data_IF_228441685181
#
_entry.id   IF_228441685181
#
_cell.length_a   1.000
_cell.length_b   1.000
_cell.length_c   1.000
_cell.angle_alpha   90.00
_cell.angle_beta   90.00
_cell.angle_gamma   90.00
#
_symmetry.space_group_name_H-M   'P 1'
#
loop_
_entity.id
_entity.type
_entity.pdbx_description
1 polymer ?
#
# COMPACT_ATOMS: atom_id res chain seq x y z
N UNK A 1 -16.86 -52.16 -16.89
CA UNK A 1 -17.43 -51.20 -16.26
C UNK A 1 -17.98 -51.27 -14.93
N UNK A 2 -18.01 -50.04 -14.66
CA UNK A 2 -17.85 -49.69 -13.05
C UNK A 2 -16.44 -50.44 -11.99
N UNK A 3 -15.80 -49.30 -11.95
CA UNK A 3 -14.40 -48.71 -11.17
C UNK A 3 -14.03 -47.60 -11.59
N UNK A 4 -14.95 -46.54 -11.38
CA UNK A 4 -14.75 -44.66 -11.48
C UNK A 4 -15.74 -44.16 -11.15
N UNK A 5 -15.55 -43.79 -9.58
CA UNK A 5 -16.58 -43.62 -9.08
C UNK A 5 -16.52 -43.54 -7.57
N UNK A 6 -15.11 -42.39 -7.03
CA UNK A 6 -15.07 -42.51 -5.56
C UNK A 6 -13.83 -41.62 -5.69
N UNK A 7 -13.65 -41.08 -5.79
CA UNK A 7 -12.53 -39.71 -5.82
C UNK A 7 -13.47 -38.16 -5.71
N UNK A 8 -14.35 -38.04 -5.22
CA UNK A 8 -14.74 -36.46 -5.00
C UNK A 8 -15.69 -36.47 -3.29
N UNK A 9 -14.73 -36.81 -2.61
CA UNK A 9 -15.49 -36.13 -1.25
C UNK A 9 -13.90 -36.34 -0.23
N UNK A 10 -13.19 -34.99 -0.04
CA UNK A 10 -12.42 -35.24 1.42
C UNK A 10 -12.06 -34.02 1.11
N UNK A 11 -12.49 -32.40 1.57
CA UNK A 11 -11.58 -31.33 1.53
C UNK A 11 -10.99 -31.27 3.01
N UNK A 12 -9.83 -32.03 2.79
CA UNK A 12 -8.98 -32.05 3.95
C UNK A 12 -7.38 -31.13 3.99
N UNK A 13 -7.75 -30.29 4.94
CA UNK A 13 -6.43 -29.62 4.67
C UNK A 13 -4.95 -29.99 4.97
N UNK A 14 -4.68 -30.19 3.65
CA UNK A 14 -3.48 -30.99 3.77
C UNK A 14 -2.15 -29.88 4.24
N UNK A 15 -1.39 -31.11 5.53
CA UNK A 15 -0.18 -30.20 5.77
C UNK A 15 1.26 -29.96 4.83
N UNK A 16 1.87 -29.16 5.15
CA UNK A 16 2.21 -28.77 4.01
C UNK A 16 3.51 -29.39 3.30
N UNK A 17 3.51 -30.31 2.49
CA UNK A 17 3.97 -31.01 1.57
C UNK A 17 5.59 -30.31 1.29
N UNK A 18 6.48 -30.69 1.84
CA UNK A 18 8.14 -29.60 1.97
C UNK A 18 8.64 -29.82 0.89
N UNK A 19 8.32 -30.28 -0.29
CA UNK A 19 8.55 -29.91 -1.87
C UNK A 19 7.91 -29.39 -2.81
N UNK A 20 6.88 -28.40 -2.62
CA UNK A 20 6.68 -27.57 -3.37
C UNK A 20 7.32 -26.14 -3.51
N UNK A 21 7.69 -26.28 -4.76
CA UNK A 21 8.80 -24.69 -4.53
C UNK A 21 7.46 -23.51 -4.98
N UNK A 22 8.27 -22.47 -3.98
CA UNK A 22 7.07 -21.11 -3.95
C UNK A 22 7.05 -20.84 -5.51
N UNK A 23 8.02 -20.33 -6.25
CA UNK A 23 7.89 -20.28 -7.70
C UNK A 23 8.08 -21.32 -8.36
N UNK A 24 7.60 -21.93 -9.45
CA UNK A 24 7.76 -23.48 -10.15
C UNK A 24 8.88 -22.15 -11.79
N UNK A 25 9.67 -22.94 -12.20
CA UNK A 25 10.23 -22.59 -13.59
C UNK A 25 9.41 -22.09 -14.49
N UNK A 26 8.55 -22.38 -14.65
CA UNK A 26 7.62 -22.06 -15.95
C UNK A 26 7.05 -21.00 -15.39
N UNK A 27 6.82 -20.73 -14.35
CA UNK A 27 6.14 -19.05 -14.07
C UNK A 27 7.15 -17.97 -13.66
N UNK A 28 8.66 -18.36 -13.52
CA UNK A 28 9.62 -17.37 -12.82
C UNK A 28 9.71 -15.72 -13.81
N UNK A 29 9.58 -16.02 -15.10
CA UNK A 29 9.24 -14.84 -16.07
C UNK A 29 8.51 -13.85 -15.83
N UNK A 30 7.08 -14.74 -15.78
CA UNK A 30 5.72 -13.85 -15.56
C UNK A 30 5.73 -13.46 -14.02
N UNK A 31 6.22 -14.14 -12.72
CA UNK A 31 6.81 -13.57 -11.82
C UNK A 31 7.41 -12.35 -11.37
N UNK A 32 8.64 -12.54 -12.09
CA UNK A 32 9.28 -11.86 -12.01
C UNK A 32 8.53 -10.39 -12.40
N UNK A 33 8.63 -10.18 -13.48
CA UNK A 33 8.04 -9.41 -14.14
C UNK A 33 6.72 -8.42 -13.51
N UNK A 34 5.79 -9.68 -13.07
CA UNK A 34 4.29 -8.71 -12.00
C UNK A 34 5.35 -8.57 -10.66
N UNK A 35 6.16 -8.86 -10.20
CA UNK A 35 6.58 -8.83 -9.02
C UNK A 35 7.82 -6.99 -9.29
N UNK A 36 8.12 -6.65 -10.71
CA UNK A 36 8.68 -5.48 -10.43
C UNK A 36 7.35 -4.27 -10.46
N UNK A 37 6.11 -4.78 -10.55
CA UNK A 37 5.20 -3.65 -10.61
C UNK A 37 4.78 -3.50 -8.88
N UNK A 38 5.13 -4.43 -8.31
CA UNK A 38 5.05 -3.78 -7.17
C UNK A 38 5.84 -2.24 -6.18
N UNK A 39 7.09 -3.07 -6.73
CA UNK A 39 8.12 -2.07 -6.87
C UNK A 39 7.63 -0.34 -7.37
N UNK A 40 7.38 -0.58 -8.67
CA UNK A 40 7.02 0.40 -9.14
C UNK A 40 5.79 1.02 -8.47
N UNK A 41 4.91 0.49 -7.84
CA UNK A 41 3.69 1.08 -7.35
C UNK A 41 4.28 1.41 -5.76
N UNK A 42 4.95 0.72 -4.68
CA UNK A 42 5.68 1.73 -3.88
C UNK A 42 6.61 2.60 -4.26
N UNK A 43 7.42 2.65 -5.33
CA UNK A 43 7.92 4.03 -5.56
C UNK A 43 6.68 5.32 -6.00
N UNK A 44 5.50 4.85 -6.33
CA UNK A 44 5.08 5.97 -6.68
C UNK A 44 3.93 6.61 -5.46
N UNK A 45 3.82 5.71 -4.35
CA UNK A 45 2.82 6.06 -3.30
C UNK A 45 4.12 6.52 -2.47
N UNK A 46 5.07 6.35 -1.98
CA UNK A 46 6.47 7.05 -1.25
C UNK A 46 6.76 8.61 -2.30
N UNK A 47 6.92 8.72 -3.41
CA UNK A 47 7.11 9.73 -4.20
C UNK A 47 6.42 10.88 -3.68
N UNK A 48 4.96 10.37 -3.15
CA UNK A 48 3.72 11.36 -3.40
C UNK A 48 3.40 12.12 -1.89
N UNK A 49 3.90 10.72 -1.28
CA UNK A 49 3.37 11.70 0.55
C UNK A 49 3.97 12.87 0.48
N UNK A 50 5.64 13.09 0.40
CA UNK A 50 5.77 14.41 0.21
C UNK A 50 5.41 15.90 -0.98
N UNK A 51 4.49 15.12 -1.50
CA UNK A 51 3.89 16.17 -3.09
C UNK A 51 3.21 17.15 -2.00
N UNK A 52 2.48 16.84 -1.24
CA UNK A 52 1.70 17.64 -0.30
C UNK A 52 1.87 18.81 0.26
N UNK A 53 2.70 18.66 0.96
CA UNK A 53 3.79 19.74 1.12
C UNK A 53 4.19 20.43 0.09
N UNK A 54 5.35 19.84 -0.98
CA UNK A 54 5.60 20.43 -1.93
C UNK A 54 4.54 21.58 -2.75
N UNK A 55 3.22 21.04 -2.65
CA UNK A 55 2.49 21.66 -3.51
C UNK A 55 1.95 22.88 -2.70
N UNK A 56 1.87 22.86 -1.54
CA UNK A 56 1.41 23.42 -0.49
C UNK A 56 2.30 24.85 -0.71
N UNK A 57 3.91 24.59 -0.45
CA UNK A 57 4.66 25.38 -0.19
C UNK A 57 4.94 26.29 -1.46
N UNK A 58 5.05 25.64 -2.96
CA UNK A 58 5.38 26.03 -4.50
C UNK A 58 3.93 26.97 -4.36
N UNK A 59 2.99 26.58 -4.31
CA UNK A 59 1.85 27.38 -5.01
C UNK A 59 0.83 28.13 -4.10
N UNK A 60 0.90 28.06 -3.02
CA UNK A 60 1.03 28.74 -1.39
C UNK A 60 -0.48 28.60 -1.48
N UNK A 61 -0.93 27.51 -1.60
CA UNK A 61 -2.08 26.69 -1.26
C UNK A 61 -2.42 26.22 0.28
N UNK A 62 -4.09 26.11 0.50
CA UNK A 62 -4.27 26.08 1.90
C UNK A 62 -3.90 24.40 2.40
N UNK A 63 -3.96 24.11 3.78
CA UNK A 63 -3.85 22.47 3.89
C UNK A 63 -5.27 21.91 3.36
N UNK A 64 -6.06 21.98 3.04
CA UNK A 64 -7.43 21.99 2.60
C UNK A 64 -7.30 21.31 1.12
N UNK A 65 -6.87 22.75 0.14
CA UNK A 65 -6.27 22.36 -1.00
C UNK A 65 -5.65 21.20 -0.98
N UNK A 66 -4.59 21.14 -0.69
CA UNK A 66 -3.27 20.23 -0.70
C UNK A 66 -3.59 18.71 -0.23
N UNK A 67 -4.47 18.36 1.14
CA UNK A 67 -5.44 16.77 1.33
C UNK A 67 -5.58 16.31 0.08
N UNK A 68 -6.42 17.35 -0.54
CA UNK A 68 -6.83 16.80 -2.45
C UNK A 68 -5.81 16.04 -2.90
N UNK A 69 -4.72 16.40 -2.43
CA UNK A 69 -3.90 15.08 -3.40
C UNK A 69 -3.93 14.13 -2.71
N UNK A 70 -4.04 13.57 -1.05
CA UNK A 70 -4.59 12.16 -0.77
C UNK A 70 -6.06 11.93 -1.24
N UNK A 71 -6.31 12.93 -1.42
CA UNK A 71 -8.37 12.31 -1.44
C UNK A 71 -8.27 11.86 -2.78
N UNK A 72 -7.93 12.26 -3.94
CA UNK A 72 -7.11 11.95 -4.83
C UNK A 72 -6.85 10.07 -4.91
N UNK A 73 -5.66 10.45 -4.58
CA UNK A 73 -5.04 9.19 -4.30
C UNK A 73 -5.52 7.58 -4.01
N UNK A 74 -6.80 8.11 -2.50
CA UNK A 74 -7.40 6.71 -1.76
C UNK A 74 -8.55 6.31 -2.95
N UNK A 75 -9.31 7.90 -3.54
CA UNK A 75 -10.26 7.41 -4.33
C UNK A 75 -10.08 7.39 -4.88
N UNK A 76 -8.72 6.96 -5.90
CA UNK A 76 -8.94 6.42 -7.04
C UNK A 76 -8.48 4.95 -6.79
N UNK A 77 -7.94 4.35 -5.85
CA UNK A 77 -8.12 3.02 -5.26
C UNK A 77 -9.64 2.59 -5.36
N UNK A 78 -10.21 3.46 -4.39
CA UNK A 78 -11.83 2.89 -4.26
C UNK A 78 -12.41 2.96 -5.13
N UNK A 79 -12.48 3.89 -6.50
CA UNK A 79 -13.42 3.59 -7.04
C UNK A 79 -13.02 3.38 -8.61
N UNK A 80 -12.08 2.66 -8.68
CA UNK A 80 -11.27 1.72 -10.27
C UNK A 80 -11.14 0.81 -9.66
N UNK A 81 -11.11 -0.10 -8.35
CA UNK A 81 -10.64 -1.34 -8.25
C UNK A 81 -12.07 -2.35 -8.79
N UNK A 82 -13.34 -1.69 -8.85
CA UNK A 82 -14.37 -2.50 -8.93
C UNK A 82 -14.52 -2.53 -10.51
N UNK A 83 -14.12 -1.54 -11.13
CA UNK A 83 -14.45 -1.30 -12.95
C UNK A 83 -12.99 -2.35 -13.25
N UNK A 84 -12.24 -2.60 -12.45
CA UNK A 84 -10.44 -3.44 -13.09
C UNK A 84 -11.30 -4.86 -13.04
N UNK A 85 -11.72 -5.32 -11.71
CA UNK A 85 -12.19 -6.76 -11.36
C UNK A 85 -13.32 -7.03 -12.59
N UNK A 86 -14.19 -5.89 -13.08
CA UNK A 86 -15.04 -6.37 -14.48
C UNK A 86 -13.96 -6.29 -15.45
N UNK A 87 -13.26 -5.72 -15.82
CA UNK A 87 -12.58 -5.85 -17.22
C UNK A 87 -11.86 -7.26 -16.89
N UNK A 88 -11.45 -7.62 -16.15
CA UNK A 88 -10.55 -8.77 -15.99
C UNK A 88 -11.26 -9.53 -16.12
N UNK A 89 -12.76 -9.77 -15.51
CA UNK A 89 -13.83 -11.07 -16.26
C UNK A 89 -13.77 -10.56 -17.50
N UNK A 90 -14.01 -9.39 -18.46
CA UNK A 90 -13.90 -9.53 -19.80
C UNK A 90 -12.75 -9.85 -20.77
N UNK A 91 -11.59 -9.38 -20.05
CA UNK A 91 -9.86 -9.69 -20.94
C UNK A 91 -9.44 -10.47 -20.36
N UNK A 92 -8.39 -10.49 -20.51
CA UNK A 92 -6.85 -11.61 -19.69
C UNK A 92 -5.91 -10.20 -18.97
N UNK A 93 -6.17 -10.82 -17.85
CA UNK A 93 -4.99 -10.14 -16.55
C UNK A 93 -3.98 -9.40 -17.01
N UNK A 94 -3.62 -10.23 -18.40
CA UNK A 94 -2.52 -8.93 -18.94
C UNK A 94 -2.77 -7.62 -19.71
N UNK A 95 -4.17 -7.97 -20.25
CA UNK A 95 -4.51 -6.79 -20.80
C UNK A 95 -5.07 -5.69 -20.42
N UNK A 96 -5.51 -6.34 -19.01
CA UNK A 96 -6.10 -5.42 -17.71
C UNK A 96 -4.62 -4.55 -17.20
N UNK A 97 -3.96 -5.30 -16.86
CA UNK A 97 -2.67 -4.96 -16.54
C UNK A 97 -1.73 -3.57 -17.75
N UNK A 98 -1.84 -3.76 -18.70
CA UNK A 98 -1.33 -3.20 -19.91
C UNK A 98 -1.95 -2.09 -19.39
N UNK A 99 -3.50 -2.20 -19.93
CA UNK A 99 -4.62 -1.10 -19.64
C UNK A 99 -3.99 -0.18 -18.48
N UNK A 100 -3.87 -0.56 -17.26
CA UNK A 100 -3.48 0.13 -16.01
C UNK A 100 -2.04 0.78 -15.83
N UNK A 101 -1.15 0.18 -16.62
CA UNK A 101 0.14 0.85 -16.89
C UNK A 101 -0.12 2.12 -17.89
N UNK A 102 -1.29 1.92 -18.81
CA UNK A 102 -1.01 2.76 -19.64
C UNK A 102 -1.54 4.35 -18.83
N UNK A 103 -2.86 3.85 -18.34
CA UNK A 103 -3.19 5.20 -17.10
C UNK A 103 -2.04 5.36 -16.20
N UNK A 104 -1.43 4.88 -15.47
CA UNK A 104 -0.16 4.90 -14.82
C UNK A 104 0.78 5.83 -15.59
N UNK A 105 1.13 5.60 -16.96
CA UNK A 105 2.04 6.34 -17.54
C UNK A 105 1.79 7.89 -18.10
N UNK A 106 0.36 7.71 -18.49
CA UNK A 106 -0.55 9.00 -19.10
C UNK A 106 -0.70 9.65 -17.58
N UNK A 107 -0.75 9.66 -16.65
CA UNK A 107 -0.90 10.24 -15.44
C UNK A 107 0.33 11.04 -14.90
N UNK A 108 1.00 10.14 -14.84
CA UNK A 108 2.90 10.50 -14.93
C UNK A 108 3.24 11.72 -15.89
N UNK A 109 2.58 11.53 -17.15
CA UNK A 109 2.86 12.25 -18.30
C UNK A 109 2.66 13.58 -18.58
N UNK A 110 1.51 13.67 -17.76
CA UNK A 110 0.16 14.41 -17.62
C UNK A 110 1.08 15.86 -16.61
N UNK A 111 1.92 15.65 -15.84
CA UNK A 111 2.62 16.42 -15.04
C UNK A 111 3.05 17.35 -16.31
N UNK A 112 3.78 17.11 -17.00
CA UNK A 112 4.17 18.09 -18.29
C UNK A 112 3.42 19.14 -18.35
N UNK A 113 2.14 19.05 -18.98
CA UNK A 113 1.67 20.42 -18.76
C UNK A 113 0.92 20.84 -18.05
N UNK A 114 0.71 19.85 -16.56
CA UNK A 114 0.54 20.43 -15.34
C UNK A 114 1.54 21.24 -14.87
N UNK A 115 2.50 21.56 -15.25
CA UNK A 115 3.49 22.31 -14.70
C UNK A 115 3.75 23.63 -15.37
N UNK A 116 3.62 23.41 -16.85
CA UNK A 116 3.32 24.42 -17.84
C UNK A 116 1.99 25.49 -17.74
N UNK A 117 0.94 24.69 -17.46
CA UNK A 117 -0.20 25.32 -17.02
C UNK A 117 -0.33 26.43 -15.33
N UNK A 118 0.77 25.63 -14.55
CA UNK A 118 1.01 26.02 -13.29
C UNK A 118 -0.30 26.34 -12.71
N UNK A 119 -1.62 25.04 -12.98
CA UNK A 119 -2.29 25.11 -12.21
C UNK A 119 -2.85 24.13 -11.22
N UNK A 120 -3.19 23.71 -10.12
CA UNK A 120 -2.99 22.64 -8.90
C UNK A 120 -4.19 21.98 -9.44
N UNK A 121 -4.83 22.18 -10.04
CA UNK A 121 -6.62 21.45 -10.77
C UNK A 121 -5.49 20.54 -11.70
N UNK A 122 -4.85 20.81 -12.91
CA UNK A 122 -4.21 19.84 -13.32
C UNK A 122 -3.27 18.49 -12.86
N UNK A 123 -2.40 19.39 -12.17
CA UNK A 123 -1.63 18.32 -11.46
C UNK A 123 -2.74 17.40 -10.32
N UNK A 124 -3.73 18.08 -9.31
CA UNK A 124 -4.73 16.56 -9.14
C UNK A 124 -5.18 16.08 -10.11
N UNK A 125 -5.56 16.25 -11.35
CA UNK A 125 -5.97 15.39 -12.68
C UNK A 125 -5.20 15.04 -13.05
N UNK A 126 -4.00 15.16 -13.14
CA UNK A 126 -2.86 14.25 -13.25
C UNK A 126 -2.73 13.02 -12.71
N UNK A 127 -2.73 13.21 -11.54
CA UNK A 127 -2.32 12.69 -10.18
C UNK A 127 -3.40 11.39 -9.86
N UNK A 128 -4.59 11.64 -10.29
CA UNK A 128 -5.93 11.06 -10.10
C UNK A 128 -5.98 9.82 -11.32
N UNK A 129 -5.47 10.30 -12.55
CA UNK A 129 -5.41 9.31 -13.55
C UNK A 129 -4.11 8.73 -12.91
N UNK A 130 -3.07 8.86 -12.99
CA UNK A 130 -2.12 7.97 -12.44
C UNK A 130 -2.69 7.02 -11.26
N UNK A 131 -3.25 7.10 -10.52
CA UNK A 131 -4.13 6.24 -9.06
C UNK A 131 -5.23 5.36 -9.41
N UNK A 132 -5.68 5.85 -10.74
CA UNK A 132 -6.27 5.00 -11.79
C UNK A 132 -5.70 3.46 -11.86
N UNK A 133 -4.27 4.02 -12.70
CA UNK A 133 -3.20 2.89 -12.89
C UNK A 133 -3.06 1.93 -11.98
N UNK A 134 -2.95 2.78 -10.65
CA UNK A 134 -2.22 1.73 -9.68
C UNK A 134 -3.19 1.10 -9.00
N UNK A 135 -4.55 1.40 -8.88
CA UNK A 135 -5.87 0.10 -8.61
C UNK A 135 -5.96 -0.43 -9.37
N UNK A 136 -5.75 -0.61 -10.46
CA UNK A 136 -5.70 -1.33 -12.36
C UNK A 136 -5.07 -2.45 -11.27
N UNK A 137 -3.35 -1.92 -11.43
CA UNK A 137 -2.43 -2.72 -11.51
C UNK A 137 -2.41 -3.50 -9.54
N UNK A 138 -3.34 -3.20 -8.79
CA UNK A 138 -3.15 -3.27 -7.11
C UNK A 138 -4.35 -5.20 -7.43
N UNK A 139 -5.38 -4.36 -8.34
CA UNK A 139 -6.56 -5.61 -8.57
C UNK A 139 -6.32 -6.51 -9.43
N UNK A 140 -5.33 -6.71 -10.20
CA UNK A 140 -5.00 -7.59 -11.00
C UNK A 140 -3.59 -8.57 -10.64
N UNK A 141 -2.41 -7.72 -10.07
CA UNK A 141 -1.53 -7.90 -9.54
C UNK A 141 -1.61 -9.55 -8.71
N UNK A 142 -2.19 -8.78 -7.77
CA UNK A 142 -2.11 -9.43 -6.38
C UNK A 142 -2.99 -11.08 -6.63
N UNK A 143 -3.94 -11.49 -7.52
CA UNK A 143 -4.54 -12.52 -7.80
C UNK A 143 -3.51 -13.00 -8.65
N UNK A 144 -2.84 -12.52 -9.76
CA UNK A 144 -2.10 -12.99 -10.63
C UNK A 144 -0.94 -13.80 -9.90
N UNK A 145 -0.07 -13.33 -9.07
CA UNK A 145 0.67 -13.95 -7.91
C UNK A 145 0.38 -15.36 -7.77
N UNK A 146 -1.02 -14.89 -6.78
CA UNK A 146 -1.67 -16.03 -6.30
C UNK A 146 -2.01 -17.15 -6.95
N UNK A 147 -2.12 -16.94 -8.09
CA UNK A 147 -2.71 -17.82 -9.45
C UNK A 147 -1.49 -18.54 -9.58
N UNK A 148 -0.17 -18.20 -10.13
CA UNK A 148 1.14 -18.89 -10.31
C UNK A 148 1.72 -19.76 -9.55
N UNK A 149 1.07 -21.09 -9.89
CA UNK A 149 1.16 -22.53 -8.69
C UNK A 149 0.38 -22.49 -8.17
N UNK A 150 1.02 -23.70 -6.91
CA UNK A 150 0.25 -24.88 -6.12
C UNK A 150 -0.78 -23.29 -5.25
N UNK A 151 -1.49 -23.76 -4.90
CA UNK A 151 -2.75 -23.24 -3.71
C UNK A 151 -1.72 -23.07 -2.45
N UNK A 152 -0.99 -24.36 -2.36
CA UNK A 152 -0.33 -24.21 -0.39
C UNK A 152 0.65 -23.23 -0.56
N UNK A 153 1.42 -22.82 -1.40
CA UNK A 153 2.36 -21.79 -1.79
C UNK A 153 2.18 -20.65 -1.80
N UNK A 154 0.70 -20.00 -2.62
CA UNK A 154 0.12 -18.60 -2.73
C UNK A 154 0.06 -17.78 -2.08
N UNK A 155 -0.14 -17.80 -0.75
CA UNK A 155 0.03 -16.53 0.60
C UNK A 155 1.48 -16.19 0.69
N UNK A 156 2.81 -17.49 0.66
CA UNK A 156 3.94 -17.16 0.55
C UNK A 156 4.48 -16.60 -1.27
N UNK A 157 3.92 -16.94 -1.91
CA UNK A 157 4.09 -16.34 -3.18
C UNK A 157 3.95 -14.84 -3.41
N UNK A 158 2.86 -15.02 -2.94
CA UNK A 158 2.31 -13.43 -2.89
C UNK A 158 3.19 -12.36 -1.54
N UNK A 159 3.30 -12.89 -0.81
CA UNK A 159 4.25 -12.40 0.90
C UNK A 159 5.85 -12.34 -0.42
N UNK A 160 6.57 -12.78 -0.91
CA UNK A 160 7.69 -12.71 -1.70
C UNK A 160 7.66 -11.51 -2.68
N UNK A 161 6.52 -11.56 -3.67
CA UNK A 161 6.70 -10.47 -4.58
C UNK A 161 6.38 -9.09 -3.58
N UNK A 162 5.33 -9.14 -2.83
CA UNK A 162 5.35 -8.10 -1.69
C UNK A 162 6.60 -7.55 -0.99
N UNK A 163 7.58 -8.44 -1.11
CA UNK A 163 8.46 -7.90 -0.74
C UNK A 163 9.44 -7.04 -1.65
N UNK A 164 9.15 -7.33 -2.40
CA UNK A 164 9.64 -5.46 -3.36
C UNK A 164 9.52 -4.56 -3.18
N UNK A 165 8.21 -4.40 -2.93
CA UNK A 165 6.93 -2.95 -2.53
C UNK A 165 8.09 -2.22 -1.75
N UNK A 166 8.25 -2.78 -0.49
CA UNK A 166 9.45 -1.54 0.64
C UNK A 166 10.54 -1.12 -0.25
N UNK A 167 11.48 -1.90 -1.14
CA UNK A 167 12.07 -1.21 -1.65
C UNK A 167 11.99 -0.44 -2.83
N UNK A 168 10.61 -0.15 -3.16
CA UNK A 168 10.27 0.55 -4.30
C UNK A 168 10.06 2.10 -3.35
N UNK A 169 9.39 1.95 -2.75
CA UNK A 169 8.98 2.90 -1.64
C UNK A 169 10.59 3.30 -0.74
N UNK A 170 11.02 3.08 -0.33
CA UNK A 170 12.33 3.49 0.04
C UNK A 170 12.85 4.24 -0.83
N UNK A 171 12.92 3.69 -2.19
CA UNK A 171 13.97 4.57 -3.54
C UNK A 171 12.81 5.65 -3.78
N UNK A 172 11.60 5.41 -3.92
CA UNK A 172 10.67 6.60 -3.71
C UNK A 172 10.56 7.63 -2.74
N UNK A 173 11.21 7.88 -1.52
CA UNK A 173 11.01 8.49 -0.65
C UNK A 173 12.81 8.78 -0.77
N UNK A 174 13.65 8.26 -1.21
CA UNK A 174 14.98 9.00 -1.59
C UNK A 174 14.84 9.83 -2.89
N UNK A 175 14.49 9.39 -3.58
CA UNK A 175 14.13 10.58 -4.85
C UNK A 175 13.26 11.67 -4.79
N UNK A 176 12.62 11.69 -3.84
CA UNK A 176 11.47 12.95 -3.00
C UNK A 176 12.23 13.59 -2.47
N UNK A 177 13.40 13.31 -1.11
CA UNK A 177 14.19 13.98 -0.58
C UNK A 177 14.81 14.86 -1.52
N UNK A 178 16.24 14.00 -1.90
CA UNK A 178 16.95 14.36 -2.68
C UNK A 178 16.93 14.98 -4.09
N UNK A 179 15.71 14.35 -5.04
CA UNK A 179 15.84 15.22 -6.28
C UNK A 179 14.79 16.47 -6.18
N UNK A 180 13.81 16.49 -5.59
CA UNK A 180 12.41 17.31 -5.03
C UNK A 180 12.66 18.05 -4.14
N UNK A 181 12.45 17.76 -3.07
CA UNK A 181 12.37 18.72 -1.34
C UNK A 181 13.72 19.34 -1.55
N UNK A 182 14.78 18.75 -1.64
CA UNK A 182 16.18 19.65 -1.17
C UNK A 182 16.25 20.36 -2.47
N UNK A 183 15.79 20.46 -3.17
CA UNK A 183 15.48 21.46 -4.95
C UNK A 183 14.78 22.53 -5.11
N UNK A 184 13.24 22.70 -3.79
CA UNK A 184 12.72 23.49 -4.20
C UNK A 184 12.92 24.86 -3.38
N UNK A 185 13.40 25.70 -4.41
CA UNK A 185 14.01 27.43 -3.99
C UNK A 185 12.95 27.84 -3.24
N UNK A 186 11.01 27.21 -3.51
CA UNK A 186 9.90 27.66 -2.44
C UNK A 186 10.17 27.57 -0.87
N UNK A 187 11.19 26.37 -0.60
CA UNK A 187 11.19 25.87 0.65
C UNK A 187 12.46 26.46 1.04
N UNK A 188 13.18 27.35 0.80
CA UNK A 188 14.00 27.97 1.58
C UNK A 188 13.43 28.50 2.44
N UNK A 189 14.37 28.81 4.02
CA UNK A 189 13.66 29.56 5.06
C UNK A 189 14.94 30.78 5.29
N UNK A 190 14.29 31.14 5.96
CA UNK A 190 14.89 32.77 6.42
C UNK A 190 15.81 32.25 8.05
N UNK A 191 16.66 33.07 8.38
CA UNK A 191 17.30 32.79 9.45
C UNK A 191 16.10 32.92 11.13
N UNK A 192 14.78 33.41 10.92
CA UNK A 192 13.92 32.94 11.82
C UNK A 192 13.11 31.88 11.49
N UNK A 193 13.20 31.38 10.43
CA UNK A 193 12.26 29.99 10.23
C UNK A 193 11.31 30.54 8.77
N UNK A 194 11.14 31.17 8.83
CA UNK A 194 9.88 31.53 7.92
C UNK A 194 10.01 31.50 6.49
N UNK A 195 9.60 30.90 5.21
CA UNK A 195 9.57 30.50 4.35
C UNK A 195 10.06 31.98 3.87
N UNK A 196 10.94 32.44 3.29
CA UNK A 196 11.69 33.24 2.40
C UNK A 196 11.00 33.65 0.71
N UNK A 197 10.16 32.72 0.42
CA UNK A 197 9.01 32.49 -0.82
C UNK A 197 8.16 33.45 -0.51
N UNK A 198 7.71 33.17 0.33
CA UNK A 198 6.46 34.26 0.53
C UNK A 198 6.13 35.52 1.28
N UNK A 199 7.22 36.08 1.21
CA UNK A 199 7.97 37.32 1.16
C UNK A 199 8.14 38.01 0.06
N UNK A 200 8.14 37.64 -1.62
CA UNK A 200 8.98 38.04 -2.35
C UNK A 200 7.68 38.70 -3.27
N UNK A 201 8.10 39.38 -4.11
CA UNK A 201 7.44 39.93 -4.73
C UNK A 201 7.15 38.66 -5.82
N UNK A 202 5.60 39.05 -6.93
CA UNK A 202 5.02 37.56 -7.31
C UNK A 202 5.95 37.81 -8.83
N UNK A 203 6.33 38.57 -9.00
CA UNK A 203 7.19 38.79 -10.34
C UNK A 203 8.41 37.86 -10.44
N UNK A 204 9.03 37.51 -8.93
CA UNK A 204 10.14 36.59 -8.38
C UNK A 204 9.53 35.25 -8.35
N UNK A 205 8.43 35.23 -7.59
CA UNK A 205 7.81 34.20 -7.10
C UNK A 205 7.22 33.68 -8.65
N UNK A 206 6.75 33.94 -9.43
CA UNK A 206 6.24 33.11 -10.54
C UNK A 206 7.55 32.72 -11.45
N UNK A 207 8.70 33.03 -11.28
CA UNK A 207 10.00 32.14 -11.74
C UNK A 207 10.47 31.39 -10.92
N UNK A 208 10.29 31.46 -9.86
CA UNK A 208 10.33 30.50 -8.71
C UNK A 208 9.71 29.38 -8.55
N UNK A 209 8.23 29.80 -8.67
CA UNK A 209 6.73 28.69 -9.47
C UNK A 209 7.59 27.70 -10.51
N UNK A 210 7.18 28.28 -11.39
CA UNK A 210 7.50 27.72 -12.75
C UNK A 210 8.61 26.64 -12.61
N UNK A 211 10.30 26.93 -12.15
CA UNK A 211 11.58 26.20 -11.79
C UNK A 211 10.95 24.95 -10.71
N UNK A 212 10.05 25.29 -9.58
CA UNK A 212 10.00 24.46 -8.77
C UNK A 212 8.95 22.92 -9.11
N UNK A 213 8.05 23.60 -9.84
CA UNK A 213 7.05 22.72 -10.61
C UNK A 213 8.02 22.01 -11.98
N UNK A 214 9.26 22.37 -12.34
CA UNK A 214 9.88 21.23 -13.06
C UNK A 214 10.54 20.36 -12.45
N UNK A 215 10.94 20.22 -11.03
CA UNK A 215 11.78 19.90 -10.21
C UNK A 215 10.56 18.75 -9.47
N UNK A 216 9.74 19.08 -9.67
CA UNK A 216 8.56 18.03 -9.22
C UNK A 216 8.24 17.47 -10.51
N UNK A 217 8.56 17.97 -11.31
CA UNK A 217 7.23 17.58 -13.27
C UNK A 217 8.58 16.16 -13.46
N UNK A 218 9.85 16.93 -13.16
CA UNK A 218 10.92 15.78 -13.80
C UNK A 218 10.73 14.50 -13.23
N UNK A 219 10.96 14.02 -11.80
CA UNK A 219 10.73 12.18 -11.40
C UNK A 219 9.71 11.80 -12.05
N UNK A 220 8.45 12.41 -12.32
CA UNK A 220 7.15 11.76 -12.51
C UNK A 220 7.22 11.57 -13.93
N UNK A 221 7.99 12.53 -14.55
CA UNK A 221 7.87 12.39 -16.50
C UNK A 221 8.56 11.14 -16.89
N UNK A 222 10.26 10.84 -15.80
CA UNK A 222 11.10 9.60 -15.71
C UNK A 222 9.97 8.34 -15.68
N UNK A 223 9.54 8.54 -14.19
CA UNK A 223 8.98 7.27 -14.22
C UNK A 223 7.83 6.88 -14.98
N UNK A 224 6.74 7.77 -15.37
CA UNK A 224 6.03 7.36 -16.90
C UNK A 224 6.79 6.93 -17.97
N UNK A 225 7.90 7.19 -18.36
CA UNK A 225 8.76 6.37 -19.36
C UNK A 225 9.13 5.20 -18.83
N UNK A 226 9.95 5.05 -17.62
CA UNK A 226 9.97 3.46 -17.11
C UNK A 226 8.72 2.91 -16.78
N UNK A 227 7.36 3.21 -16.60
CA UNK A 227 6.53 2.49 -16.85
C UNK A 227 6.12 2.10 -18.56
N UNK A 228 6.21 2.73 -19.08
CA UNK A 228 6.07 2.62 -20.46
C UNK A 228 7.03 1.17 -21.04
N UNK A 229 8.34 1.12 -20.76
CA UNK A 229 9.38 0.33 -20.90
C UNK A 229 8.84 -0.90 -20.47
N UNK A 230 8.79 -0.72 -19.40
CA UNK A 230 7.91 -2.17 -18.19
C UNK A 230 6.91 -2.69 -18.80
N UNK A 231 5.74 -1.84 -19.47
CA UNK A 231 4.47 -2.17 -20.08
C UNK A 231 4.95 -3.15 -21.31
N UNK A 232 5.76 -2.37 -21.95
CA UNK A 232 6.37 -2.81 -23.68
C UNK A 232 6.92 -4.36 -23.34
N UNK A 233 7.90 -4.55 -22.10
CA UNK A 233 8.53 -5.72 -21.24
C UNK A 233 7.37 -6.33 -21.55
N UNK A 234 6.29 -6.09 -20.77
CA UNK A 234 4.64 -7.31 -20.50
C UNK A 234 3.89 -7.48 -21.28
N UNK A 235 4.41 -6.66 -22.73
CA UNK A 235 3.37 -6.62 -23.67
C UNK A 235 3.87 -7.98 -24.51
N UNK A 236 5.24 -7.87 -24.99
CA UNK A 236 5.91 -8.78 -25.56
C UNK A 236 6.04 -10.00 -24.90
N UNK A 237 6.07 -10.38 -23.85
CA UNK A 237 5.93 -11.51 -22.75
C UNK A 237 4.65 -12.52 -22.65
N UNK A 238 4.77 -14.17 -23.36
CA UNK A 238 3.73 -14.27 -22.62
C UNK A 238 3.30 -14.72 -20.97
N UNK A 239 2.52 -14.73 -21.09
CA UNK A 239 1.86 -14.64 -19.78
C UNK A 239 0.83 -15.46 -19.71
N UNK A 240 0.83 -16.96 -18.39
CA UNK A 240 -0.32 -17.77 -19.20
C UNK A 240 -1.24 -17.07 -18.45
N UNK A 241 -2.55 -17.73 -19.24
CA UNK A 241 -3.59 -17.00 -18.93
C UNK A 241 -4.55 -18.34 -18.62
N UNK A 242 -4.91 -17.78 -17.08
CA UNK A 242 -5.56 -18.22 -15.92
C UNK A 242 -6.96 -18.12 -15.66
N UNK A 243 -7.58 -17.51 -16.91
CA UNK A 243 -8.94 -16.94 -17.07
C UNK A 243 -9.53 -17.95 -18.01
N UNK A 244 -10.47 -19.26 -17.11
CA UNK A 244 -11.99 -19.61 -18.15
C UNK A 244 -12.95 -18.47 -17.92
N UNK A 245 -13.30 -18.44 -19.89
CA UNK A 245 -14.40 -17.62 -19.64
C UNK A 245 -15.36 -17.72 -19.09
N UNK A 246 -16.29 -16.56 -18.17
CA UNK A 246 -17.71 -17.10 -17.54
C UNK A 246 -18.78 -16.85 -18.26
N UNK A 247 -19.13 -17.34 -19.26
CA UNK A 247 -20.19 -16.38 -20.40
C UNK A 247 -21.52 -16.18 -19.65
N UNK A 248 -21.74 -16.98 -18.43
CA UNK A 248 -22.96 -16.14 -17.11
C UNK A 248 -22.54 -15.35 -16.24
N UNK A 249 -21.43 -14.49 -16.51
CA UNK A 249 -21.21 -13.73 -15.11
C UNK A 249 -22.25 -12.54 -14.81
N UNK A 250 -22.76 -12.79 -13.30
CA UNK A 250 -23.59 -11.47 -13.20
C UNK A 250 -22.50 -11.59 -12.03
N UNK A 251 -23.00 -9.87 -11.99
CA UNK A 251 -22.23 -8.97 -11.41
C UNK A 251 -22.87 -8.89 -9.48
N UNK A 252 -24.11 -8.77 -9.62
CA UNK A 252 -25.39 -8.99 -8.22
C UNK A 252 -25.04 -10.21 -7.79
N UNK A 253 -24.89 -11.29 -8.39
CA UNK A 253 -25.08 -13.05 -7.51
C UNK A 253 -23.29 -12.21 -7.10
N UNK A 254 -21.94 -12.16 -7.70
CA UNK A 254 -20.95 -12.82 -6.88
C UNK A 254 -20.73 -11.77 -6.23
N UNK A 255 -21.29 -10.85 -6.09
CA UNK A 255 -21.12 -9.75 -4.60
C UNK A 255 -21.72 -10.14 -3.77
N UNK A 256 -22.94 -10.94 -3.94
CA UNK A 256 -23.82 -11.80 -3.09
C UNK A 256 -23.34 -12.66 -2.20
N UNK A 257 -22.25 -13.93 -3.03
CA UNK A 257 -22.25 -14.70 -2.57
C UNK A 257 -20.16 -14.22 -1.84
N UNK A 258 -19.82 -12.89 -2.25
CA UNK A 258 -18.72 -12.53 -1.51
C UNK A 258 -19.13 -11.95 0.23
N UNK A 259 -20.22 -10.59 0.18
CA UNK A 259 -20.85 -10.85 1.07
C UNK A 259 -21.11 -12.16 2.01
N UNK A 260 -21.49 -12.97 1.46
CA UNK A 260 -22.08 -14.24 2.52
C UNK A 260 -20.80 -14.94 2.94
N UNK A 261 -19.62 -15.12 1.94
CA UNK A 261 -18.24 -15.49 2.65
C UNK A 261 -17.74 -14.42 4.05
N UNK A 262 -17.99 -15.63 4.90
CA UNK A 262 -17.68 -14.95 6.39
C UNK A 262 -15.71 -14.93 6.40
N UNK A 263 -15.16 -15.61 5.61
CA UNK A 263 -13.55 -15.48 5.55
C UNK A 263 -13.43 -14.23 4.94
N UNK A 264 -13.84 -13.96 3.61
CA UNK A 264 -13.44 -13.03 2.44
C UNK A 264 -14.08 -11.54 3.61
N UNK A 265 -15.81 -11.34 4.00
CA UNK A 265 -15.63 -10.24 4.67
C UNK A 265 -14.96 -9.96 5.88
N UNK A 266 -14.60 -11.45 6.80
CA UNK A 266 -13.42 -10.73 7.96
C UNK A 266 -11.91 -10.23 8.10
N UNK A 267 -11.66 -10.79 6.18
CA UNK A 267 -10.41 -10.27 5.73
C UNK A 267 -10.20 -9.06 5.33
N UNK A 268 -11.59 -8.70 4.42
CA UNK A 268 -11.93 -6.89 4.74
C UNK A 268 -11.91 -5.75 5.14
N UNK A 269 -12.77 -6.52 6.37
CA UNK A 269 -12.51 -5.82 8.07
C UNK A 269 -11.21 -5.52 8.35
N UNK A 270 -10.41 -6.65 8.35
CA UNK A 270 -8.75 -6.75 8.87
C UNK A 270 -7.95 -5.59 8.21
N UNK A 271 -8.13 -6.04 6.56
CA UNK A 271 -7.59 -5.47 5.42
C UNK A 271 -7.85 -3.58 5.96
N UNK A 272 -9.09 -3.19 5.94
CA UNK A 272 -9.14 -1.75 6.35
C UNK A 272 -8.77 -1.30 7.78
N UNK A 273 -8.82 -2.47 8.54
CA UNK A 273 -7.84 -2.05 10.36
C UNK A 273 -6.46 -2.25 10.27
N UNK A 274 -5.94 -2.71 9.29
CA UNK A 274 -4.41 -2.91 8.96
C UNK A 274 -4.04 -1.59 8.19
N UNK A 275 -4.28 -1.30 7.07
CA UNK A 275 -4.10 -0.28 6.45
C UNK A 275 -3.92 1.02 6.98
N UNK A 276 -5.46 1.16 8.10
CA UNK A 276 -5.28 2.48 8.91
C UNK A 276 -4.04 2.52 10.03
N UNK A 277 -4.30 1.47 10.48
CA UNK A 277 -2.67 0.79 11.41
C UNK A 277 -1.34 1.85 10.98
N UNK A 278 -1.29 1.05 9.88
CA UNK A 278 0.20 1.32 9.01
C UNK A 278 0.15 2.53 9.05
N UNK A 279 -0.84 3.64 8.29
CA UNK A 279 -0.41 4.58 8.14
C UNK A 279 -0.52 5.23 9.19
N UNK A 280 -1.65 5.63 10.63
CA UNK A 280 -1.34 5.48 11.47
C UNK A 280 0.40 5.69 12.30
N UNK A 281 0.88 4.23 12.31
CA UNK A 281 1.75 4.30 12.86
C UNK A 281 3.67 5.14 12.25
N UNK A 282 2.88 5.25 10.99
CA UNK A 282 4.16 5.90 10.03
C UNK A 282 4.25 7.57 10.42
N UNK A 283 2.84 7.63 10.05
CA UNK A 283 2.61 8.90 10.13
C UNK A 283 3.00 9.73 11.16
N UNK A 284 2.93 8.72 12.54
CA UNK A 284 3.18 9.64 13.72
C UNK A 284 4.09 9.31 14.64
N UNK A 285 4.71 8.52 13.76
CA UNK A 285 6.88 8.43 14.50
C UNK A 285 7.12 10.07 14.39
N UNK A 286 6.83 10.95 13.58
CA UNK A 286 7.64 11.89 13.30
C UNK A 286 6.92 12.64 14.93
N UNK A 287 5.54 12.97 15.34
CA UNK A 287 4.69 13.61 16.09
C UNK A 287 5.60 13.09 17.14
N UNK A 288 5.38 11.87 17.83
CA UNK A 288 5.70 11.44 18.63
C UNK A 288 7.36 11.27 19.02
N UNK A 289 8.30 11.59 18.02
CA UNK A 289 9.74 11.51 18.60
C UNK A 289 9.49 13.11 18.48
N UNK A 290 9.02 14.51 17.96
CA UNK A 290 9.56 15.67 17.81
C UNK A 290 8.36 16.03 19.78
N UNK A 291 7.34 15.40 20.03
CA UNK A 291 6.56 15.50 21.21
C UNK A 291 7.51 15.00 22.84
N UNK A 292 8.58 14.41 22.23
CA UNK A 292 9.31 13.81 23.90
C UNK A 292 11.08 14.86 23.57
N UNK A 293 11.27 15.65 22.36
CA UNK A 293 12.07 16.35 22.16
C UNK A 293 13.04 16.00 21.25
N UNK A 294 12.95 15.58 20.15
CA UNK A 294 14.00 15.67 19.11
C UNK A 294 13.48 16.18 17.79
N UNK A 295 14.23 16.05 17.30
CA UNK A 295 14.43 17.34 15.87
C UNK A 295 13.71 16.64 14.72
N UNK A 296 12.49 17.57 14.01
CA UNK A 296 12.53 16.54 12.73
C UNK A 296 13.43 16.15 12.08
N UNK A 297 14.49 16.18 11.91
CA UNK A 297 15.79 15.56 11.06
C UNK A 297 15.82 14.10 11.75
N UNK A 298 16.00 14.43 12.92
CA UNK A 298 15.81 12.90 13.84
C UNK A 298 14.87 12.00 13.44
N UNK A 299 13.66 12.47 13.98
CA UNK A 299 12.31 11.89 13.70
C UNK A 299 12.39 11.37 11.93
N UNK A 300 12.72 11.80 11.05
CA UNK A 300 12.58 11.35 9.79
C UNK A 300 13.55 10.28 9.72
N UNK A 301 14.46 10.80 10.07
CA UNK A 301 16.08 9.42 10.54
C UNK A 301 15.19 8.05 10.97
N UNK A 302 14.81 8.37 11.90
CA UNK A 302 13.40 7.08 12.99
C UNK A 302 12.22 6.61 11.48
N UNK A 303 12.25 7.35 10.92
CA UNK A 303 10.80 6.83 9.88
C UNK A 303 11.77 5.96 8.75
N UNK A 304 12.74 6.73 8.96
CA UNK A 304 13.75 5.41 7.45
C UNK A 304 14.00 4.30 7.97
N UNK A 305 14.48 4.36 9.40
CA UNK A 305 15.02 3.16 10.20
C UNK A 305 13.48 1.59 10.42
N UNK A 306 12.33 2.27 10.51
CA UNK A 306 10.74 1.66 10.47
C UNK A 306 10.96 1.11 9.31
N UNK A 307 10.93 1.78 8.18
CA UNK A 307 11.05 1.60 6.51
C UNK A 307 12.00 -0.01 6.33
N UNK A 308 13.21 0.03 6.76
CA UNK A 308 14.29 -0.65 6.69
C UNK A 308 13.54 -2.35 7.81
N UNK A 309 13.28 -1.72 8.88
CA UNK A 309 12.51 -2.65 9.55
C UNK A 309 11.24 -3.49 8.71
N UNK A 310 10.99 -2.81 8.67
CA UNK A 310 9.49 -2.92 7.81
C UNK A 310 10.01 -3.98 6.49
N UNK A 311 10.92 -3.97 5.92
CA UNK A 311 11.63 -4.34 4.56
C UNK A 311 12.43 -5.97 5.16
N UNK A 312 13.47 -5.87 5.94
CA UNK A 312 13.67 -6.66 6.74
C UNK A 312 12.51 -8.12 7.52
N UNK A 313 11.81 -7.37 8.10
CA UNK A 313 10.69 -8.05 9.12
C UNK A 313 9.75 -9.04 7.82
N UNK A 314 9.67 -8.03 6.64
CA UNK A 314 8.66 -9.17 5.36
C UNK A 314 9.32 -10.51 4.71
N UNK A 315 10.94 -9.84 4.63
CA UNK A 315 11.99 -11.24 3.82
C UNK A 315 12.05 -12.16 5.05
N UNK A 316 12.16 -12.04 6.22
CA UNK A 316 12.17 -12.93 7.25
C UNK A 316 10.73 -13.57 8.03
N UNK A 317 9.60 -13.18 7.83
CA UNK A 317 8.01 -13.34 7.91
C UNK A 317 7.96 -14.50 6.62
N UNK A 318 8.67 -14.09 5.13
CA UNK A 318 8.40 -14.66 3.86
C UNK A 318 8.58 -16.33 4.21
N UNK A 319 10.22 -15.79 5.06
CA UNK A 319 10.83 -17.43 5.34
C UNK A 319 10.38 -18.31 6.45
N UNK A 320 9.76 -17.45 7.54
CA UNK A 320 8.96 -18.21 8.40
C UNK A 320 7.69 -19.23 7.84
N UNK A 321 6.86 -18.28 6.84
CA UNK A 321 5.70 -19.18 6.60
C UNK A 321 6.76 -20.56 5.71
N UNK A 322 7.90 -20.79 5.16
CA UNK A 322 7.70 -21.91 5.13
C UNK A 322 7.90 -23.20 5.92
N UNK A 323 7.75 -22.76 7.73
CA UNK A 323 7.63 -23.63 8.35
C UNK A 323 5.94 -23.61 9.55
N UNK A 324 5.92 -22.16 9.16
CA UNK A 324 4.50 -21.71 9.82
C UNK A 324 3.78 -21.48 9.28
N UNK A 325 2.36 -21.81 9.26
CA UNK A 325 0.86 -21.52 8.25
C UNK A 325 0.44 -20.03 9.17
N UNK A 326 0.27 -19.48 7.36
CA UNK A 326 0.32 -18.24 7.13
C UNK A 326 -0.53 -17.55 8.44
N UNK A 327 -1.80 -17.92 8.19
CA UNK A 327 -2.74 -17.67 9.28
C UNK A 327 -1.96 -17.56 10.77
N UNK A 328 -1.85 -18.23 11.34
CA UNK A 328 -1.23 -18.63 12.58
C UNK A 328 0.16 -17.25 12.85
N UNK A 329 1.13 -16.63 11.56
CA UNK A 329 2.26 -16.20 11.57
C UNK A 329 1.07 -14.83 11.78
N UNK A 330 -0.01 -14.82 10.99
CA UNK A 330 -0.71 -13.22 11.21
C UNK A 330 -0.99 -12.57 12.59
N UNK A 331 -1.57 -14.25 13.37
CA UNK A 331 -2.27 -13.99 14.24
C UNK A 331 -0.84 -13.38 15.65
N UNK A 332 0.07 -14.36 15.55
CA UNK A 332 1.49 -14.22 16.26
C UNK A 332 2.07 -12.74 16.09
N UNK A 333 1.98 -12.46 14.70
CA UNK A 333 2.72 -11.09 14.49
C UNK A 333 1.81 -9.75 14.91
N UNK A 334 0.25 -9.84 14.76
CA UNK A 334 -0.76 -9.26 15.27
C UNK A 334 -0.70 -9.05 16.96
N UNK A 335 -0.56 -9.81 17.37
CA UNK A 335 0.21 -9.75 19.39
C UNK A 335 1.37 -9.18 19.35
N UNK A 336 2.51 -9.70 18.64
CA UNK A 336 3.55 -8.67 18.83
C UNK A 336 3.04 -6.99 18.80
N UNK A 337 2.53 -6.94 17.55
CA UNK A 337 2.32 -4.94 17.12
C UNK A 337 0.83 -5.06 18.55
N UNK A 338 0.37 -5.60 18.90
CA UNK A 338 -0.68 -5.50 20.49
C UNK A 338 0.54 -5.23 21.28
N UNK A 339 2.10 -5.65 21.66
CA UNK A 339 2.87 -5.62 22.86
C UNK A 339 3.00 -4.26 22.51
N UNK A 340 3.83 -3.98 21.14
CA UNK A 340 4.23 -2.82 21.28
C UNK A 340 3.35 -1.52 21.18
N UNK A 341 2.71 -1.43 20.71
CA UNK A 341 1.37 -0.33 20.94
C UNK A 341 1.23 -0.36 22.02
N UNK A 342 1.34 -1.19 23.16
CA UNK A 342 0.97 -1.03 24.64
C UNK A 342 2.34 -0.32 25.38
N UNK A 343 3.90 -0.73 24.94
CA UNK A 343 4.78 0.35 25.30
C UNK A 343 4.68 1.02 24.67
N UNK A 344 4.43 1.80 23.54
CA UNK A 344 3.86 2.67 22.63
C UNK A 344 3.33 3.98 23.75
N UNK A 345 2.42 2.86 24.35
CA UNK A 345 1.16 4.38 25.13
C UNK A 345 1.58 4.53 26.15
N UNK A 346 1.96 3.22 26.80
CA UNK A 346 1.91 3.52 28.26
C UNK A 346 3.45 3.60 29.27
N UNK A 347 4.73 2.93 28.60
CA UNK A 347 5.59 3.48 29.04
C UNK A 347 6.26 4.76 28.28
N UNK A 348 6.21 5.12 27.27
CA UNK A 348 6.32 6.13 26.39
C UNK A 348 7.65 6.93 26.03
N UNK A 349 7.98 7.85 26.41
CA UNK A 349 9.71 8.50 26.15
C UNK A 349 10.29 7.75 24.97
N UNK A 350 11.43 7.52 24.70
CA UNK A 350 12.10 6.76 23.76
C UNK A 350 12.12 5.80 23.58
N UNK A 351 11.79 4.95 24.94
CA UNK A 351 11.39 3.07 24.73
C UNK A 351 10.13 3.07 24.25
N UNK A 352 9.12 4.04 24.44
CA UNK A 352 7.89 4.05 23.45
C UNK A 352 7.87 4.48 22.06
N UNK A 353 9.05 5.47 21.75
CA UNK A 353 9.16 5.67 20.54
C UNK A 353 10.06 4.30 19.21
N UNK A 354 10.98 3.84 20.42
CA UNK A 354 11.17 2.29 19.41
C UNK A 354 10.61 1.32 19.58
N UNK A 355 9.41 0.72 20.68
CA UNK A 355 8.30 0.08 20.66
C UNK A 355 7.54 0.00 18.92
N UNK A 356 7.52 1.51 18.92
CA UNK A 356 6.48 2.19 18.00
C UNK A 356 6.98 1.89 16.11
N UNK A 357 8.64 2.26 16.27
CA UNK A 357 9.47 1.67 15.29
C UNK A 357 8.76 0.70 15.03
N UNK A 358 9.31 -0.62 15.94
CA UNK A 358 9.95 -1.50 16.04
C UNK A 358 8.33 -2.40 16.09
N UNK A 359 7.24 -2.01 15.96
CA UNK A 359 6.06 -2.07 15.41
C UNK A 359 5.91 -2.30 13.63
N UNK A 360 6.68 -1.87 13.03
CA UNK A 360 7.27 -1.97 11.52
C UNK A 360 7.59 -3.23 11.52
N UNK A 361 8.58 -4.02 12.04
CA UNK A 361 8.59 -5.66 11.81
C UNK A 361 7.18 -6.58 12.40
N UNK A 362 6.29 -6.44 12.77
CA UNK A 362 5.20 -7.19 12.77
C UNK A 362 4.24 -6.66 11.81
N UNK A 363 3.92 -5.35 11.09
CA UNK A 363 3.17 -4.94 10.09
C UNK A 363 3.72 -5.73 8.57
N UNK A 364 4.43 -5.73 8.92
CA UNK A 364 5.41 -6.07 7.72
C UNK A 364 4.73 -7.25 6.88
N UNK A 365 4.06 -8.43 6.92
CA UNK A 365 4.05 -9.78 6.08
C UNK A 365 2.09 -9.03 6.36
N UNK A 366 1.63 -8.37 7.20
CA UNK A 366 0.24 -8.42 7.38
C UNK A 366 -1.11 -8.11 6.07
N UNK A 367 -0.65 -7.12 4.87
CA UNK A 367 -1.14 -6.72 4.09
C UNK A 367 -1.38 -8.18 3.10
N UNK A 368 -0.17 -8.98 2.41
CA UNK A 368 -0.26 -9.60 1.82
C UNK A 368 -0.65 -10.92 2.01
N UNK A 369 -1.02 -11.17 3.55
CA UNK A 369 -1.49 -12.22 4.30
C UNK A 369 -2.74 -12.29 4.21
N UNK A 370 -3.47 -11.25 5.17
CA UNK A 370 -4.80 -10.93 4.76
C UNK A 370 -5.45 -10.90 3.73
N UNK A 371 -4.51 -10.46 2.51
CA UNK A 371 -4.88 -10.55 0.96
C UNK A 371 -5.26 -12.32 0.87
N UNK A 372 -3.92 -13.14 1.09
CA UNK A 372 -3.90 -14.22 0.60
C UNK A 372 -5.12 -15.04 1.25
N UNK A 373 -5.44 -14.99 2.75
CA UNK A 373 -6.30 -15.95 3.16
C UNK A 373 -7.83 -15.23 2.84
N UNK A 374 -8.23 -14.25 3.04
CA UNK A 374 -9.36 -13.51 2.22
C UNK A 374 -9.69 -14.24 0.58
N UNK A 375 -8.78 -14.09 -0.10
CA UNK A 375 -8.95 -15.03 -1.00
C UNK A 375 -9.02 -16.38 -1.62
N UNK A 376 -8.79 -17.02 -0.39
CA UNK A 376 -8.64 -18.75 -0.37
C UNK A 376 -10.09 -18.82 -0.68
N UNK A 377 -9.87 -19.83 -1.51
CA UNK A 377 -11.18 -20.60 -1.91
C UNK A 377 -12.47 -19.63 -2.56
N UNK A 378 -12.14 -18.22 -3.13
CA UNK A 378 -13.33 -17.82 -3.67
C UNK A 378 -12.74 -17.59 -5.64
N UNK A 379 -11.93 -18.75 -5.86
CA UNK A 379 -11.76 -19.38 -7.34
C UNK A 379 -12.03 -18.63 -8.38
N UNK A 380 -13.43 -18.68 -8.84
CA UNK A 380 -14.25 -17.40 -10.02
C UNK A 380 -14.30 -16.33 -9.63
N UNK A 381 -14.78 -16.05 -7.83
CA UNK A 381 -14.81 -14.81 -7.40
C UNK A 381 -13.52 -13.87 -6.82
N UNK A 382 -12.26 -14.56 -7.49
CA UNK A 382 -10.88 -13.85 -6.83
C UNK A 382 -10.92 -12.46 -7.06
N UNK A 383 -11.11 -11.94 -8.55
CA UNK A 383 -10.68 -10.98 -9.13
C UNK A 383 -11.57 -9.67 -8.13
N UNK A 384 -13.68 -9.87 -8.29
CA UNK A 384 -13.82 -9.23 -7.40
C UNK A 384 -13.72 -9.00 -5.79
N UNK A 385 -13.43 -10.03 -4.88
CA UNK A 385 -12.66 -10.20 -4.27
C UNK A 385 -11.38 -9.39 -3.42
N UNK A 386 -10.64 -9.46 -4.69
CA UNK A 386 -9.29 -8.57 -4.86
C UNK A 386 -9.42 -7.13 -4.42
N UNK A 387 -10.67 -6.73 -5.78
CA UNK A 387 -11.24 -5.41 -5.68
C UNK A 387 -11.39 -4.77 -4.27
N UNK A 388 -12.44 -5.78 -3.87
CA UNK A 388 -12.87 -5.21 -2.48
C UNK A 388 -12.00 -5.15 -1.36
N UNK A 389 -10.55 -5.89 -1.03
CA UNK A 389 -9.12 -5.68 -0.59
C UNK A 389 -8.74 -4.50 -0.87
N UNK A 390 -8.71 -4.16 -2.11
CA UNK A 390 -8.24 -3.25 -2.48
C UNK A 390 -9.00 -1.59 -2.14
N UNK A 391 -10.40 -1.71 -2.41
CA UNK A 391 -11.57 -0.65 -1.53
C UNK A 391 -11.09 -0.21 -0.38
N UNK A 392 -10.75 -1.89 -0.09
CA UNK A 392 -10.73 -1.03 1.67
C UNK A 392 -9.25 -0.32 1.94
N UNK A 393 -8.02 -0.21 1.23
CA UNK A 393 -6.83 0.85 1.36
C UNK A 393 -7.76 1.78 1.95
N UNK A 394 -8.82 2.51 1.61
CA UNK A 394 -9.34 3.59 1.77
C UNK A 394 -9.48 3.77 3.75
N UNK A 395 -9.14 2.75 4.60
CA UNK A 395 -9.17 2.75 6.01
C UNK A 395 -7.76 3.86 6.11
N UNK A 396 -6.99 3.69 5.19
CA UNK A 396 -5.61 4.59 5.63
C UNK A 396 -5.91 6.30 5.36
N UNK A 397 -6.98 6.75 4.34
CA UNK A 397 -7.63 8.43 5.15
C UNK A 397 -8.37 8.60 5.66
N UNK A 398 -9.15 7.62 6.22
CA UNK A 398 -10.06 8.03 7.52
C UNK A 398 -9.66 7.51 8.96
N UNK A 399 -8.46 6.74 8.99
CA UNK A 399 -7.58 6.50 10.27
C UNK A 399 -6.90 7.68 11.07
N UNK A 400 -6.22 8.28 10.15
CA UNK A 400 -5.53 9.15 10.42
C UNK A 400 -5.47 10.76 10.76
N UNK A 401 -6.43 10.86 10.29
CA UNK A 401 -7.31 12.61 10.69
C UNK A 401 -7.89 12.23 11.97
N UNK A 402 -8.07 10.83 12.32
CA UNK A 402 -8.84 10.64 13.77
C UNK A 402 -7.59 10.37 15.04
N UNK A 403 -6.96 10.46 14.31
CA UNK A 403 -5.71 10.09 15.29
C UNK A 403 -5.10 11.52 15.69
N UNK A 404 -4.88 12.13 14.35
CA UNK A 404 -4.98 13.36 14.46
C UNK A 404 -5.41 14.34 14.97
N UNK A 405 -6.77 14.61 15.55
CA UNK A 405 -7.88 15.03 15.84
C UNK A 405 -7.62 14.53 17.52
N UNK A 406 -7.03 13.33 18.01
CA UNK A 406 -6.94 13.09 19.69
C UNK A 406 -5.90 14.00 20.15
N UNK A 407 -4.41 13.93 19.45
CA UNK A 407 -3.02 14.39 19.50
C UNK A 407 -3.28 15.62 19.73
N UNK A 408 -4.59 16.12 18.97
CA UNK A 408 -4.29 17.66 19.24
C UNK A 408 -4.94 18.43 20.75
N UNK A 409 -5.70 17.16 21.21
CA UNK A 409 -6.12 17.44 22.44
C UNK A 409 -5.37 17.95 23.68
N UNK A 410 -4.10 17.75 23.31
CA UNK A 410 -2.92 18.19 24.06
C UNK A 410 -2.58 16.55 25.49
N UNK A 411 -3.51 16.57 26.40
CA UNK A 411 -3.72 15.74 27.61
C UNK A 411 -4.54 14.90 27.54
N UNK A 412 -4.45 13.73 27.74
CA UNK A 412 -5.67 13.36 27.81
C UNK A 412 -5.46 11.62 28.88
N UNK A 413 -6.80 11.46 29.50
CA UNK A 413 -6.42 10.39 30.90
C UNK A 413 -5.18 10.51 31.27
N UNK A 414 -4.63 11.71 31.36
CA UNK A 414 -3.34 12.33 32.59
C UNK A 414 -2.66 11.74 32.47
N UNK A 415 -2.34 11.64 30.55
CA UNK A 415 -1.01 11.31 29.58
C UNK A 415 -1.43 12.11 28.49
N UNK A 416 -0.02 12.33 27.95
CA UNK A 416 0.44 12.90 26.40
C UNK A 416 -0.85 12.46 25.85
N UNK A 417 -1.62 13.27 24.47
CA UNK A 417 -2.32 12.52 23.81
C UNK A 417 -1.79 12.16 22.93
N UNK A 418 -0.88 12.06 22.69
CA UNK A 418 -0.04 12.10 21.56
C UNK A 418 0.64 10.15 22.08
N UNK A 419 0.41 9.62 22.73
CA UNK A 419 0.79 8.25 23.37
C UNK A 419 -0.73 7.97 23.37
N UNK A 420 -1.84 8.58 23.96
CA UNK A 420 -2.92 7.67 23.90
C UNK A 420 -3.28 7.69 22.47
N UNK A 421 -3.43 8.48 21.51
CA UNK A 421 -3.57 8.48 20.30
C UNK A 421 -3.33 7.08 19.44
N UNK A 422 -2.10 6.22 20.21
CA UNK A 422 -1.81 4.98 19.72
C UNK A 422 -3.01 3.86 20.10
N UNK A 423 -3.64 4.18 20.71
CA UNK A 423 -5.10 2.66 21.07
C UNK A 423 -5.63 2.75 19.96
N UNK A 424 -5.73 3.83 18.60
CA UNK A 424 -6.19 3.27 17.59
C UNK A 424 -5.90 2.11 16.84
N UNK A 425 -4.63 2.48 16.53
CA UNK A 425 -3.57 1.00 16.04
C UNK A 425 -4.07 -0.38 17.04
N UNK A 426 -3.50 0.47 18.38
CA UNK A 426 -3.72 -0.78 19.11
C UNK A 426 -5.22 -1.07 18.90
N UNK A 427 -6.31 -1.34 18.75
CA UNK A 427 -7.60 -1.76 18.59
C UNK A 427 -7.29 -2.55 16.68
N UNK A 428 -6.41 -1.73 15.82
CA UNK A 428 -6.53 -2.39 14.71
C UNK A 428 -5.79 -3.65 15.17
N UNK A 429 -4.80 -3.86 15.70
CA UNK A 429 -3.84 -5.15 16.10
C UNK A 429 -4.83 -5.75 16.63
N UNK A 430 -5.46 -5.71 17.69
CA UNK A 430 -6.59 -6.89 17.90
C UNK A 430 -7.69 -7.18 17.25
N UNK A 431 -7.92 -6.40 16.43
CA UNK A 431 -9.30 -6.38 15.37
C UNK A 431 -8.41 -7.82 13.68
N UNK A 432 -7.22 -7.59 13.63
CA UNK A 432 -6.04 -8.50 13.07
C UNK A 432 -5.69 -9.84 13.80
N UNK A 433 -5.50 -9.58 15.19
CA UNK A 433 -5.16 -10.78 15.71
C UNK A 433 -6.15 -11.73 15.81
N UNK A 434 -7.25 -11.32 15.91
CA UNK A 434 -8.53 -12.15 16.09
C UNK A 434 -9.00 -13.13 14.65
N UNK A 435 -8.78 -12.16 13.88
CA UNK A 435 -8.81 -12.23 12.17
C UNK A 435 -7.92 -13.92 12.51
N UNK A 436 -6.83 -13.38 12.31
CA UNK A 436 -5.67 -14.86 12.12
C UNK A 436 -6.11 -15.72 12.88
N UNK A 437 -6.41 -15.56 14.04
CA UNK A 437 -6.53 -16.63 15.13
C UNK A 437 -8.22 -17.55 14.87
N UNK A 438 -9.22 -16.68 14.51
CA UNK A 438 -9.90 -17.59 13.95
C UNK A 438 -9.95 -18.52 12.90
N UNK A 439 -9.00 -18.05 11.53
CA UNK A 439 -8.40 -18.70 10.39
C UNK A 439 -7.89 -19.51 10.73
N UNK A 440 -6.93 -19.51 11.82
CA UNK A 440 -5.98 -20.90 11.92
C UNK A 440 -6.37 -21.77 12.80
N UNK A 441 -7.67 -21.08 13.59
CA UNK A 441 -8.40 -22.21 14.31
C UNK A 441 -9.81 -23.16 13.00
N UNK A 442 -10.06 -22.49 11.97
CA UNK A 442 -10.77 -23.25 11.25
C UNK A 442 -9.92 -23.90 10.16
N UNK A 443 -8.83 -23.73 9.89
CA UNK A 443 -8.03 -24.01 9.18
C UNK A 443 -7.04 -25.86 9.62
N UNK A 444 -6.62 -25.99 11.14
CA UNK A 444 -6.52 -27.00 11.57
C UNK A 444 -7.63 -27.99 11.08
#
# INVERSE_FOLDING_TARGET
MDLQKKDEQEGGAASPSGNEKVVEKKYLVPFVLITSLFALWGFANDITNPMVSAFKTVMEISNFKASFVQFAFYGGYFTMALPAAILIKRYSYKKVILFGMGLYATGTLLFYPAAQFQMFGFFLASYYILTFGLAFLETTANPLILSLGSKETSTRRLNLAQSFNPIGSLTGMFVAQQFILSKLNSAEKAADGSLIYSTLPEGEKAIIRAQDLMVIRDPYVMLGLVVIAVAVIIAVTKIPTTNEKDDNFSLGDTLQRLIQNVTYREGVVAQIFYVGAQIMCWTFIIQYAENIGYTKAEAQSFNIIAMVLFLSGRFIATFLMRFVKASMLLAVFALGGIGMMTVTIFVGGDIGLYALIGTSIFMSLMFPTIYGIALEGLDKDAEFGAAGLVMAIVGGALMPPLQGAIIDKGVLMGMPAVNVSFFLPLVCFCVIAVFGYRRFLTTK
#
